data_IF_452776220557
#
_entry.id   IF_452776220557
#
_cell.length_a   1.000
_cell.length_b   1.000
_cell.length_c   1.000
_cell.angle_alpha   90.00
_cell.angle_beta   90.00
_cell.angle_gamma   90.00
#
_symmetry.space_group_name_H-M   'P 1'
#
loop_
_entity.id
_entity.type
_entity.pdbx_description
1 polymer ?
#
# COMPACT_ATOMS: atom_id res chain seq x y z
N UNK A 1 -22.26 10.61 4.92
CA UNK A 1 -23.73 10.70 4.44
C UNK A 1 -24.78 10.18 6.10
N UNK A 2 -25.61 11.19 6.02
CA UNK A 2 -26.52 10.73 7.56
C UNK A 2 -28.02 10.74 6.38
N UNK A 3 -29.02 9.85 6.89
CA UNK A 3 -30.56 10.05 6.23
C UNK A 3 -30.30 10.10 4.82
N UNK A 4 -29.38 10.03 4.12
CA UNK A 4 -29.37 10.54 2.75
C UNK A 4 -28.84 11.71 2.32
N UNK A 5 -28.54 12.37 3.39
CA UNK A 5 -28.04 13.70 2.98
C UNK A 5 -26.52 13.41 3.55
N UNK A 6 -25.89 14.48 2.45
CA UNK A 6 -24.16 14.71 2.85
C UNK A 6 -24.28 15.99 4.40
N UNK A 7 -23.34 15.54 5.15
CA UNK A 7 -23.08 16.30 6.19
C UNK A 7 -21.43 16.87 6.57
N UNK A 8 -21.27 17.51 7.18
CA UNK A 8 -19.74 18.09 7.37
C UNK A 8 -18.21 17.29 8.39
N UNK A 9 -17.61 16.29 7.97
CA UNK A 9 -16.70 15.78 8.61
C UNK A 9 -17.07 16.03 10.43
N UNK A 10 -16.42 17.65 10.28
CA UNK A 10 -16.29 18.27 11.84
C UNK A 10 -17.57 17.65 12.73
N UNK A 11 -18.54 18.35 11.93
CA UNK A 11 -20.30 17.61 12.65
C UNK A 11 -20.34 16.32 13.01
N UNK A 12 -19.68 15.12 12.41
CA UNK A 12 -19.84 13.86 12.76
C UNK A 12 -20.03 13.48 14.22
N UNK A 13 -18.90 14.05 15.85
CA UNK A 13 -18.58 13.57 16.77
C UNK A 13 -20.04 14.50 17.30
N UNK A 14 -20.69 15.21 17.16
CA UNK A 14 -21.77 15.23 17.40
C UNK A 14 -23.15 15.19 17.31
N UNK A 15 -23.52 14.54 16.27
CA UNK A 15 -24.52 14.01 15.46
C UNK A 15 -24.99 13.01 16.56
N UNK A 16 -26.18 12.84 16.41
CA UNK A 16 -26.99 11.72 17.08
C UNK A 16 -26.55 10.53 16.53
N UNK A 17 -26.04 9.15 17.49
CA UNK A 17 -26.12 8.01 16.81
C UNK A 17 -27.52 7.19 16.32
N UNK A 18 -26.95 6.42 15.60
CA UNK A 18 -28.10 5.29 15.27
C UNK A 18 -28.13 4.04 16.21
N UNK A 19 -28.69 3.29 15.63
CA UNK A 19 -28.90 2.00 16.36
C UNK A 19 -27.10 1.37 16.65
N UNK A 20 -26.44 1.39 17.99
CA UNK A 20 -25.29 0.65 18.46
C UNK A 20 -25.03 -1.04 17.58
N UNK A 21 -23.65 -0.68 17.22
CA UNK A 21 -23.14 -1.96 16.78
C UNK A 21 -23.01 -3.04 18.13
N UNK A 22 -23.48 -4.36 17.49
CA UNK A 22 -23.32 -5.60 18.57
C UNK A 22 -22.30 -6.00 17.92
N UNK A 23 -21.58 -7.37 18.39
CA UNK A 23 -19.90 -7.96 17.66
C UNK A 23 -20.60 -9.47 17.46
N UNK A 24 -20.66 -9.75 16.62
CA UNK A 24 -20.73 -10.91 15.46
C UNK A 24 -19.17 -11.13 15.59
N UNK A 25 -18.96 -12.34 16.06
CA UNK A 25 -17.88 -13.22 16.36
C UNK A 25 -17.37 -14.46 15.55
N UNK A 26 -16.49 -14.87 15.11
CA UNK A 26 -15.77 -15.75 13.99
C UNK A 26 -14.62 -16.23 14.36
N UNK A 27 -14.53 -17.43 15.05
CA UNK A 27 -13.27 -17.58 15.26
C UNK A 27 -12.62 -18.88 14.96
N UNK A 28 -11.31 -19.17 14.31
CA UNK A 28 -10.54 -19.75 13.54
C UNK A 28 -10.61 -21.15 14.51
N UNK A 29 -10.80 -22.34 13.46
CA UNK A 29 -10.92 -23.63 13.75
C UNK A 29 -8.96 -24.30 13.54
N UNK A 30 -8.38 -23.54 12.86
CA UNK A 30 -6.75 -23.85 12.32
C UNK A 30 -6.02 -24.38 13.79
N UNK A 31 -5.17 -24.36 13.68
CA UNK A 31 -3.66 -25.03 14.52
C UNK A 31 -3.36 -23.45 14.92
N UNK A 32 -3.33 -24.23 16.42
CA UNK A 32 -3.25 -22.74 17.49
C UNK A 32 -1.40 -21.76 17.19
N UNK A 33 -0.98 -22.62 16.15
CA UNK A 33 0.81 -21.90 15.81
C UNK A 33 0.22 -21.09 14.92
N UNK A 34 1.21 -20.03 14.41
CA UNK A 34 1.21 -19.23 13.77
C UNK A 34 1.14 -19.73 12.52
N UNK A 35 0.89 -19.12 11.24
CA UNK A 35 1.40 -19.80 9.65
C UNK A 35 2.90 -19.37 9.41
N UNK A 36 4.03 -20.08 9.21
CA UNK A 36 5.46 -19.44 8.32
C UNK A 36 4.92 -18.17 7.26
N UNK A 37 6.24 -17.33 7.56
CA UNK A 37 6.18 -16.52 6.45
C UNK A 37 6.46 -16.96 4.69
N UNK A 38 4.80 -17.18 4.20
CA UNK A 38 5.14 -17.29 3.00
C UNK A 38 4.60 -16.22 1.66
N UNK A 39 5.55 -16.00 0.71
CA UNK A 39 4.86 -14.79 -0.46
C UNK A 39 4.58 -16.03 -1.48
N UNK A 40 3.34 -15.78 -2.16
CA UNK A 40 2.96 -16.30 -3.73
C UNK A 40 3.64 -15.92 -4.14
N UNK A 41 3.58 -16.59 -5.87
CA UNK A 41 4.71 -15.74 -7.02
C UNK A 41 4.09 -16.64 -7.87
N UNK A 42 3.36 -16.18 -8.56
CA UNK A 42 3.08 -17.36 -10.05
C UNK A 42 1.97 -18.35 -9.15
N UNK A 43 2.52 -19.41 -9.56
CA UNK A 43 1.58 -20.70 -8.91
C UNK A 43 2.58 -21.17 -7.94
N UNK A 44 3.94 -20.43 -7.27
CA UNK A 44 4.73 -20.87 -6.81
C UNK A 44 4.11 -20.39 -4.96
N UNK A 45 4.63 -21.11 -3.72
CA UNK A 45 4.68 -20.15 -2.87
C UNK A 45 5.97 -20.45 -2.25
N UNK A 46 6.57 -19.03 -2.00
CA UNK A 46 7.71 -19.04 -1.79
C UNK A 46 8.52 -19.01 -0.25
N UNK A 47 9.06 -20.06 0.41
CA UNK A 47 9.26 -19.52 1.71
C UNK A 47 10.99 -19.73 2.32
N UNK A 48 11.19 -19.40 3.57
CA UNK A 48 12.98 -19.84 3.53
C UNK A 48 13.96 -19.63 2.44
N UNK A 49 15.16 -20.45 2.28
CA UNK A 49 16.04 -20.22 1.28
C UNK A 49 15.35 -19.95 -0.52
N UNK A 50 13.84 -20.42 -0.34
CA UNK A 50 13.77 -19.70 -2.12
C UNK A 50 13.22 -18.37 -1.92
N UNK A 51 12.30 -17.88 -0.81
CA UNK A 51 12.06 -16.89 -0.76
C UNK A 51 13.51 -15.62 -0.39
N UNK A 52 14.26 -15.83 0.32
CA UNK A 52 15.71 -15.01 0.41
C UNK A 52 16.07 -14.95 -1.10
N UNK A 53 16.40 -16.10 -1.58
CA UNK A 53 17.10 -15.57 -3.13
C UNK A 53 15.61 -14.39 -3.93
N UNK A 54 15.02 -15.19 -3.61
CA UNK A 54 13.87 -14.04 -5.00
C UNK A 54 13.78 -12.57 -4.60
N UNK A 55 14.05 -12.46 -3.17
CA UNK A 55 14.79 -11.18 -2.53
C UNK A 55 15.85 -10.52 -3.09
N UNK A 56 16.92 -11.22 -3.15
CA UNK A 56 17.96 -10.49 -3.79
C UNK A 56 17.77 -10.67 -5.04
N UNK A 57 17.29 -11.56 -5.70
CA UNK A 57 16.52 -10.72 -7.31
C UNK A 57 16.27 -9.53 -7.42
N UNK A 58 14.99 -9.52 -6.69
CA UNK A 58 14.38 -8.55 -6.86
C UNK A 58 14.91 -6.99 -6.50
N UNK A 59 15.86 -7.02 -5.73
CA UNK A 59 17.24 -6.03 -4.81
C UNK A 59 18.26 -5.81 -6.21
N UNK A 60 18.66 -7.07 -6.45
CA UNK A 60 19.61 -6.85 -7.84
C UNK A 60 18.72 -6.38 -8.90
N UNK A 61 17.77 -6.44 -9.13
CA UNK A 61 16.70 -5.53 -10.45
C UNK A 61 16.17 -4.19 -10.37
N UNK A 62 16.89 -3.86 -9.02
CA UNK A 62 16.09 -2.77 -8.31
C UNK A 62 14.76 -2.49 -8.45
N UNK A 63 13.90 -3.51 -7.91
CA UNK A 63 12.44 -3.38 -8.11
C UNK A 63 12.43 -3.34 -6.60
N UNK A 64 13.16 -3.84 -5.34
CA UNK A 64 12.59 -3.17 -4.04
C UNK A 64 13.46 -2.54 -3.71
N UNK A 65 13.23 -1.65 -2.82
CA UNK A 65 14.97 -1.26 -1.89
C UNK A 65 15.26 -2.34 -1.09
N UNK A 66 16.84 -1.98 -1.03
CA UNK A 66 17.48 -2.84 0.03
C UNK A 66 16.80 -2.98 1.32
N UNK A 67 16.28 -1.96 2.32
CA UNK A 67 15.43 -1.55 3.19
C UNK A 67 14.01 -2.60 3.14
N UNK A 68 13.85 -3.07 2.35
CA UNK A 68 12.61 -4.34 1.96
C UNK A 68 13.05 -5.41 1.94
N UNK A 69 14.06 -6.02 1.61
CA UNK A 69 14.77 -7.22 1.65
C UNK A 69 15.03 -7.10 3.10
N UNK A 70 15.61 -6.53 3.03
CA UNK A 70 16.07 -6.61 4.92
C UNK A 70 14.65 -6.84 5.77
N UNK A 71 13.99 -5.79 6.14
CA UNK A 71 12.56 -6.35 6.62
C UNK A 71 12.33 -7.56 6.35
N UNK A 72 11.68 -7.91 5.14
CA UNK A 72 11.27 -9.47 5.04
C UNK A 72 11.88 -10.33 5.17
N UNK A 73 13.32 -10.11 5.38
CA UNK A 73 14.41 -11.09 5.51
C UNK A 73 14.35 -11.49 7.08
N UNK A 74 14.59 -10.40 8.26
CA UNK A 74 14.04 -10.31 9.15
C UNK A 74 13.18 -10.93 9.90
N UNK A 75 11.65 -10.69 9.38
CA UNK A 75 10.59 -11.31 9.67
C UNK A 75 10.99 -13.22 9.34
N UNK A 76 11.66 -13.46 8.50
CA UNK A 76 11.24 -14.58 7.87
C UNK A 76 12.24 -15.24 8.61
N UNK A 77 13.53 -15.10 9.78
CA UNK A 77 14.22 -15.26 10.32
C UNK A 77 14.10 -15.22 11.70
N UNK A 78 12.30 -14.53 12.15
CA UNK A 78 12.08 -14.15 13.40
C UNK A 78 10.59 -14.91 13.65
N UNK A 79 10.16 -15.83 13.27
CA UNK A 79 9.07 -16.92 12.92
C UNK A 79 8.10 -16.64 14.20
N UNK A 80 8.88 -16.07 15.31
CA UNK A 80 7.67 -15.88 16.29
C UNK A 80 7.33 -14.44 16.64
N UNK A 81 7.70 -13.82 15.58
CA UNK A 81 6.57 -12.16 15.53
C UNK A 81 5.17 -12.20 14.51
N UNK A 82 5.66 -13.84 13.93
CA UNK A 82 4.07 -14.04 13.59
C UNK A 82 3.31 -14.06 14.44
N UNK A 83 3.22 -14.62 15.60
CA UNK A 83 2.23 -14.35 16.89
C UNK A 83 1.73 -13.10 17.47
N UNK A 84 0.61 -13.09 16.65
CA UNK A 84 0.09 -11.61 16.83
C UNK A 84 -1.12 -11.64 17.97
N UNK A 85 -0.87 -12.78 18.87
CA UNK A 85 -2.38 -12.72 19.62
C UNK A 85 -2.24 -11.73 20.86
N UNK A 86 -1.19 -11.12 21.07
CA UNK A 86 -1.10 -9.64 21.63
C UNK A 86 -1.86 -8.32 20.78
N UNK A 87 -1.82 -8.57 19.53
CA UNK A 87 -2.04 -6.95 18.69
C UNK A 87 -3.77 -7.24 18.27
N UNK A 88 -4.38 -6.17 18.43
CA UNK A 88 -5.94 -6.18 17.86
C UNK A 88 -5.36 -4.98 16.77
N UNK A 89 -6.18 -5.31 15.57
CA UNK A 89 -6.16 -4.80 14.41
C UNK A 89 -7.78 -4.22 13.80
N UNK A 90 -7.65 -2.95 13.90
CA UNK A 90 -8.91 -2.65 13.03
C UNK A 90 -8.53 -2.54 11.40
N UNK A 91 -9.31 -2.97 10.90
CA UNK A 91 -9.26 -3.06 9.26
C UNK A 91 -10.19 -2.08 8.75
N UNK A 92 -10.18 -0.84 8.45
CA UNK A 92 -11.19 -0.17 7.49
C UNK A 92 -11.11 -0.92 5.82
N UNK A 93 -12.06 -1.38 5.49
CA UNK A 93 -11.90 -2.35 4.08
C UNK A 93 -11.58 -3.68 4.02
N UNK A 94 -11.99 -4.36 5.20
CA UNK A 94 -10.73 -5.86 5.36
C UNK A 94 -10.68 -6.45 4.33
N UNK A 95 -11.96 -6.43 3.35
CA UNK A 95 -11.67 -7.38 2.33
C UNK A 95 -10.85 -7.28 0.99
N UNK A 96 -10.14 -5.50 0.83
CA UNK A 96 -9.09 -5.02 -0.05
C UNK A 96 -8.10 -6.09 -0.39
N UNK A 97 -8.08 -6.03 -1.41
CA UNK A 97 -7.63 -7.31 -2.36
C UNK A 97 -6.03 -7.75 -1.57
N UNK A 98 -5.70 -6.04 -1.68
CA UNK A 98 -3.67 -5.56 -0.68
C UNK A 98 -3.80 -5.98 0.71
N UNK A 99 -5.13 -5.65 0.92
CA UNK A 99 -5.10 -5.47 2.57
C UNK A 99 -4.57 -6.74 3.00
N UNK A 100 -4.25 -6.87 4.32
CA UNK A 100 -3.29 -7.56 5.17
C UNK A 100 -4.45 -8.69 5.37
N UNK A 101 -5.46 -9.24 5.59
CA UNK A 101 -6.47 -9.46 6.67
C UNK A 101 -6.20 -11.56 6.18
N UNK A 102 -5.76 -11.41 4.89
CA UNK A 102 -5.54 -12.96 4.65
C UNK A 102 -4.54 -13.73 5.61
N UNK A 103 -3.84 -12.84 5.17
CA UNK A 103 -2.25 -12.94 6.44
C UNK A 103 -2.53 -12.84 7.84
N UNK A 104 -2.89 -11.66 8.51
CA UNK A 104 -3.52 -11.75 9.78
C UNK A 104 -4.21 -12.84 10.14
N UNK A 105 -4.89 -13.64 9.41
CA UNK A 105 -6.03 -14.43 9.58
C UNK A 105 -5.46 -15.95 10.26
N UNK A 106 -4.30 -15.93 9.62
CA UNK A 106 -3.37 -17.38 10.03
C UNK A 106 -2.17 -16.97 11.15
N UNK A 107 -2.13 -15.63 11.61
CA UNK A 107 -1.27 -15.58 12.79
C UNK A 107 -1.94 -14.84 14.03
N UNK A 108 -2.76 -15.36 14.22
CA UNK A 108 -3.29 -15.56 16.02
C UNK A 108 -3.81 -14.28 16.47
N UNK A 109 -3.88 -13.24 15.25
CA UNK A 109 -4.18 -11.91 15.29
C UNK A 109 -6.27 -11.58 15.51
N UNK A 110 -6.43 -10.30 16.41
CA UNK A 110 -7.35 -10.11 16.54
C UNK A 110 -7.91 -9.02 15.93
N UNK A 111 -8.93 -9.03 15.18
CA UNK A 111 -9.32 -8.46 13.85
C UNK A 111 -10.96 -8.08 14.02
N UNK A 112 -10.40 -6.41 13.90
CA UNK A 112 -12.30 -5.99 14.17
C UNK A 112 -12.54 -5.94 12.39
N UNK A 113 -13.18 -6.84 12.09
CA UNK A 113 -13.30 -7.03 10.26
C UNK A 113 -14.40 -5.80 9.79
N UNK A 114 -14.03 -4.66 9.10
CA UNK A 114 -15.00 -3.58 8.85
C UNK A 114 -14.77 -3.22 7.35
N UNK A 115 -16.21 -3.83 6.82
CA UNK A 115 -16.62 -4.09 5.32
C UNK A 115 -18.31 -3.73 5.52
N UNK A 116 -18.51 -3.83 4.00
CA UNK A 116 -19.38 -3.63 3.86
C UNK A 116 -20.59 -4.62 4.23
N UNK A 117 -21.78 -4.88 4.38
CA UNK A 117 -22.51 -5.95 4.94
C UNK A 117 -23.35 -6.61 3.84
N UNK A 118 -21.90 -6.97 3.10
CA UNK A 118 -22.63 -7.97 2.03
C UNK A 118 -22.47 -9.50 2.31
N UNK A 119 -23.28 -10.42 1.58
CA UNK A 119 -22.57 -11.79 1.29
C UNK A 119 -21.57 -12.00 0.51
N UNK A 120 -21.05 -11.07 0.27
CA UNK A 120 -19.86 -11.77 -0.72
C UNK A 120 -18.67 -11.63 0.50
N UNK A 121 -18.79 -10.35 1.55
CA UNK A 121 -18.06 -9.64 2.49
C UNK A 121 -17.62 -11.23 3.44
N UNK A 122 -18.98 -11.69 4.14
CA UNK A 122 -19.49 -12.20 4.93
C UNK A 122 -19.15 -13.79 4.63
N UNK A 123 -19.11 -14.33 3.41
CA UNK A 123 -18.15 -15.31 3.10
C UNK A 123 -16.73 -15.53 2.98
N UNK A 124 -16.49 -14.62 2.30
CA UNK A 124 -14.87 -14.06 2.79
C UNK A 124 -14.65 -14.27 4.22
N UNK A 125 -15.26 -13.90 4.96
CA UNK A 125 -14.77 -13.94 6.42
C UNK A 125 -14.52 -15.04 7.34
N UNK A 126 -15.97 -15.72 6.70
CA UNK A 126 -15.96 -17.69 7.03
C UNK A 126 -15.30 -18.13 6.66
N UNK A 127 -14.53 -18.19 5.58
CA UNK A 127 -13.25 -18.62 4.71
C UNK A 127 -12.15 -18.55 5.39
N UNK A 128 -12.12 -17.29 5.93
CA UNK A 128 -10.73 -17.28 6.29
C UNK A 128 -10.61 -17.42 7.89
N UNK A 129 -12.05 -17.36 8.51
CA UNK A 129 -11.55 -17.69 9.99
C UNK A 129 -11.44 -19.45 10.05
N UNK A 130 -12.31 -19.88 9.24
CA UNK A 130 -12.52 -21.28 8.96
C UNK A 130 -10.86 -22.00 8.80
N UNK A 131 -10.18 -21.24 8.23
CA UNK A 131 -8.55 -21.27 7.93
C UNK A 131 -7.87 -21.14 8.38
N UNK A 132 -8.17 -20.43 9.31
CA UNK A 132 -6.94 -19.03 10.06
C UNK A 132 -6.84 -19.44 11.79
N UNK A 133 -6.37 -19.14 12.50
CA UNK A 133 -6.25 -19.17 13.50
C UNK A 133 -6.37 -18.09 14.42
N UNK A 134 -7.17 -16.95 13.98
CA UNK A 134 -7.26 -15.41 14.24
C UNK A 134 -8.52 -15.38 14.58
N UNK A 135 -9.01 -14.33 15.66
CA UNK A 135 -10.77 -13.89 16.04
C UNK A 135 -10.62 -12.57 15.29
N UNK A 136 -12.01 -13.19 14.22
CA UNK A 136 -12.92 -11.50 13.73
C UNK A 136 -13.86 -11.34 14.45
N UNK A 137 -13.92 -10.41 14.76
CA UNK A 137 -15.07 -9.53 15.27
C UNK A 137 -15.48 -8.71 14.26
N UNK A 138 -16.91 -8.53 14.03
CA UNK A 138 -17.43 -7.65 12.92
C UNK A 138 -18.66 -6.43 13.60
N UNK A 139 -19.08 -5.81 13.46
CA UNK A 139 -20.18 -4.90 13.74
C UNK A 139 -21.22 -5.37 13.07
N UNK A 140 -22.42 -5.71 13.61
CA UNK A 140 -23.86 -6.47 13.36
C UNK A 140 -24.84 -5.31 13.96
N UNK A 141 -25.96 -5.24 13.41
CA UNK A 141 -27.11 -4.95 13.99
C UNK A 141 -28.00 -5.37 13.61
N UNK A 142 -28.44 -6.59 14.84
CA UNK A 142 -29.50 -7.40 14.75
C UNK A 142 -30.91 -7.30 14.68
N UNK A 143 -31.71 -7.79 13.07
CA UNK A 143 -32.93 -7.51 12.70
C UNK A 143 -32.74 -6.44 12.06
N UNK A 144 -31.75 -5.74 11.48
CA UNK A 144 -31.82 -4.92 9.90
C UNK A 144 -30.98 -5.22 9.10
N UNK A 145 -29.76 -6.15 9.56
CA UNK A 145 -28.74 -6.49 8.97
C UNK A 145 -28.76 -8.10 8.87
N UNK A 146 -28.82 -8.38 7.54
CA UNK A 146 -28.67 -9.69 7.40
C UNK A 146 -27.14 -10.57 7.32
N UNK A 147 -26.39 -9.55 7.04
CA UNK A 147 -24.94 -10.25 6.95
C UNK A 147 -23.93 -8.72 8.26
N UNK A 148 -23.24 -9.00 8.93
CA UNK A 148 -22.12 -8.18 9.94
C UNK A 148 -21.71 -7.41 9.07
N UNK A 149 -21.49 -6.22 9.03
CA UNK A 149 -20.81 -5.52 8.33
C UNK A 149 -20.87 -4.09 8.62
N UNK A 150 -20.61 -3.06 8.17
CA UNK A 150 -20.76 -1.15 8.30
C UNK A 150 -20.50 -0.45 6.61
N UNK A 151 -20.89 0.69 6.91
CA UNK A 151 -20.81 1.42 5.47
C UNK A 151 -19.45 3.08 6.50
N UNK A 152 -18.25 2.74 5.66
CA UNK A 152 -17.73 3.94 6.08
C UNK A 152 -18.36 5.51 5.66
N UNK A 153 -19.27 5.43 4.97
CA UNK A 153 -19.34 6.81 4.39
C UNK A 153 -20.76 7.00 4.95
N UNK A 154 -21.64 6.10 5.95
CA UNK A 154 -22.26 6.41 6.89
C UNK A 154 -22.89 6.15 8.32
N UNK A 155 -21.79 5.23 8.74
CA UNK A 155 -21.86 4.63 9.85
C UNK A 155 -21.18 5.00 10.72
N UNK A 156 -19.86 6.15 10.67
CA UNK A 156 -18.73 6.53 11.12
C UNK A 156 -18.87 7.07 13.04
N UNK A 157 -19.84 7.22 12.90
CA UNK A 157 -20.14 7.34 14.79
C UNK A 157 -20.35 6.31 15.20
N UNK A 158 -21.01 5.34 15.02
CA UNK A 158 -21.13 3.99 15.36
C UNK A 158 -20.43 3.11 15.39
N UNK A 159 -19.26 3.40 14.59
CA UNK A 159 -17.91 2.47 14.15
C UNK A 159 -17.35 3.26 15.52
N UNK A 160 -17.36 4.36 15.47
CA UNK A 160 -16.06 5.62 16.72
C UNK A 160 -16.56 4.40 17.80
N UNK A 161 -18.06 4.28 18.20
CA UNK A 161 -18.42 4.02 19.87
C UNK A 161 -17.87 2.55 19.87
N UNK A 162 -18.35 1.78 18.78
CA UNK A 162 -17.73 0.37 18.62
C UNK A 162 -16.59 -0.31 18.66
N UNK A 163 -15.14 0.73 17.86
CA UNK A 163 -14.39 0.65 18.41
C UNK A 163 -13.85 1.05 19.27
N UNK A 164 -13.79 2.10 19.78
CA UNK A 164 -13.15 2.60 21.01
C UNK A 164 -12.84 2.30 22.26
N UNK A 165 -13.55 1.02 22.89
CA UNK A 165 -14.09 0.33 24.03
C UNK A 165 -13.01 -0.81 24.03
N UNK A 166 -13.13 -1.19 22.69
CA UNK A 166 -12.13 -2.56 22.34
C UNK A 166 -10.51 -2.42 22.81
N UNK A 167 -10.53 -3.94 24.11
CA UNK A 167 -8.83 -4.06 24.40
C UNK A 167 -8.07 -4.11 24.06
N UNK A 168 -6.85 -3.87 24.45
CA UNK A 168 -5.57 -4.18 24.56
C UNK A 168 -4.67 -3.17 23.14
N UNK A 169 -3.55 -3.24 23.16
CA UNK A 169 -2.97 -2.29 21.78
C UNK A 169 -3.43 -2.46 20.72
N UNK A 170 -3.74 -1.53 19.81
CA UNK A 170 -4.49 -1.43 18.62
C UNK A 170 -4.33 -1.02 17.26
N UNK A 171 -4.23 -1.25 16.32
CA UNK A 171 -3.24 -0.91 14.80
C UNK A 171 -4.86 -1.06 13.99
N UNK A 172 -4.79 0.53 13.81
CA UNK A 172 -6.28 0.80 12.34
C UNK A 172 -5.67 0.90 11.22
N UNK A 173 -6.19 0.38 10.21
CA UNK A 173 -5.54 -0.13 9.13
C UNK A 173 -6.34 0.63 8.32
N UNK A 174 -6.26 1.65 7.12
CA UNK A 174 -6.90 2.21 6.06
C UNK A 174 -6.70 1.56 4.88
N UNK A 175 -7.66 0.42 4.20
CA UNK A 175 -7.35 -0.40 3.14
C UNK A 175 -9.14 -0.35 2.06
N UNK A 176 -9.62 0.41 2.62
CA UNK A 176 -10.50 0.91 1.51
C UNK A 176 -10.48 1.56 0.51
N UNK A 177 -11.21 0.92 -0.38
CA UNK A 177 -11.03 1.59 -2.14
C UNK A 177 -12.39 1.69 -2.51
N UNK A 178 -12.49 2.93 -3.47
CA UNK A 178 -13.90 3.26 -3.94
C UNK A 178 -13.25 3.67 -5.29
N UNK A 179 -14.06 3.51 -6.10
CA UNK A 179 -13.72 4.72 -7.59
C UNK A 179 -14.03 6.00 -7.12
N UNK A 180 -13.36 6.89 -8.28
CA UNK A 180 -13.83 8.08 -8.81
C UNK A 180 -13.72 8.95 -7.37
N UNK A 181 -14.63 10.03 -7.39
CA UNK A 181 -15.03 10.52 -5.88
C UNK A 181 -15.03 10.13 -5.05
N UNK A 182 -15.84 9.15 -4.98
CA UNK A 182 -16.05 8.07 -3.62
C UNK A 182 -14.74 7.22 -3.14
N UNK A 183 -13.69 7.63 -3.37
CA UNK A 183 -12.07 7.12 -3.21
C UNK A 183 -11.36 8.44 -2.24
N UNK A 184 -11.54 9.40 -3.17
CA UNK A 184 -11.75 10.54 -1.89
C UNK A 184 -12.57 10.89 -0.51
N UNK A 185 -13.73 10.59 -0.52
CA UNK A 185 -14.47 10.75 0.41
C UNK A 185 -14.66 9.45 0.98
N UNK A 186 -14.35 7.86 0.77
CA UNK A 186 -13.88 7.45 1.80
C UNK A 186 -12.60 7.31 2.38
N UNK A 187 -11.51 7.68 1.98
CA UNK A 187 -10.09 8.25 2.34
C UNK A 187 -10.45 9.14 3.46
N UNK A 188 -11.18 10.15 3.40
CA UNK A 188 -11.19 11.22 4.61
C UNK A 188 -12.09 11.46 5.43
N UNK A 189 -13.27 9.95 5.13
CA UNK A 189 -13.89 9.07 6.39
C UNK A 189 -13.20 8.38 6.96
N UNK A 190 -12.23 7.30 6.79
CA UNK A 190 -11.10 6.81 7.35
C UNK A 190 -10.29 7.59 7.89
N UNK A 191 -10.00 9.10 7.55
CA UNK A 191 -9.06 10.07 8.27
C UNK A 191 -9.34 10.38 9.56
N UNK A 192 -11.14 10.51 9.16
CA UNK A 192 -11.92 11.79 10.26
C UNK A 192 -11.73 10.08 11.61
N UNK A 193 -12.12 8.69 10.94
CA UNK A 193 -12.20 7.91 12.13
C UNK A 193 -10.94 7.73 13.35
N UNK A 194 -10.05 8.02 12.41
CA UNK A 194 -8.59 7.56 12.90
C UNK A 194 -8.27 8.90 13.58
N UNK A 195 -8.65 10.24 13.36
CA UNK A 195 -8.01 11.48 14.09
C UNK A 195 -8.65 11.06 15.28
N UNK A 196 -10.27 10.81 15.51
CA UNK A 196 -11.01 10.85 16.51
C UNK A 196 -10.53 10.13 17.67
N UNK A 197 -10.13 8.31 16.83
CA UNK A 197 -9.18 7.59 17.65
C UNK A 197 -8.03 7.71 18.23
N UNK A 198 -7.41 8.50 17.29
CA UNK A 198 -6.03 8.63 18.01
C UNK A 198 -5.74 10.13 19.32
N UNK A 199 -6.97 10.34 19.22
CA UNK A 199 -7.53 11.46 20.78
C UNK A 199 -8.07 10.70 21.53
N UNK A 200 -8.39 9.29 21.58
CA UNK A 200 -9.12 8.46 22.75
C UNK A 200 -8.05 7.85 23.04
N UNK A 201 -7.30 7.45 22.10
CA UNK A 201 -6.70 6.02 22.30
C UNK A 201 -5.14 5.92 22.07
N UNK A 202 -4.37 6.15 23.26
CA UNK A 202 -2.60 6.88 23.35
C UNK A 202 -2.21 5.69 22.52
N UNK A 203 -2.68 4.24 23.18
CA UNK A 203 -1.86 2.81 22.36
C UNK A 203 -2.05 2.28 20.64
N UNK A 204 -2.73 3.38 20.44
CA UNK A 204 -3.50 3.27 18.59
C UNK A 204 -1.89 3.30 18.30
N UNK A 205 -2.07 2.63 16.94
CA UNK A 205 -1.30 2.72 15.76
C UNK A 205 -1.71 2.57 14.73
N UNK A 206 -0.90 2.71 13.90
CA UNK A 206 -1.86 3.46 12.06
C UNK A 206 -1.05 1.90 11.26
N UNK A 207 -1.79 1.86 10.23
CA UNK A 207 -1.44 0.91 9.14
C UNK A 207 -2.02 1.54 7.80
N UNK A 208 -1.14 1.77 6.97
CA UNK A 208 -1.75 2.04 4.73
C UNK A 208 -0.64 1.54 4.50
N UNK A 209 -1.33 1.47 3.06
CA UNK A 209 -0.72 1.27 1.99
C UNK A 209 -0.22 2.40 0.86
N UNK A 210 1.44 3.33 1.04
CA UNK A 210 1.42 4.18 -0.29
C UNK A 210 1.41 3.26 -1.70
N UNK A 211 0.94 4.03 -2.85
CA UNK A 211 0.89 4.12 -4.23
C UNK A 211 2.58 4.26 -4.51
N UNK A 212 3.20 3.19 -5.53
CA UNK A 212 3.81 3.80 -6.13
C UNK A 212 4.12 4.91 -7.14
N UNK A 213 2.62 5.14 -7.85
CA UNK A 213 2.43 6.13 -9.07
C UNK A 213 2.39 7.57 -8.23
N UNK A 214 3.30 7.93 -7.18
CA UNK A 214 3.01 9.31 -6.74
C UNK A 214 4.38 9.61 -6.79
N UNK A 215 4.70 11.16 -6.21
CA UNK A 215 6.27 11.69 -6.29
C UNK A 215 6.74 11.52 -4.50
N UNK A 216 7.60 10.89 -4.80
CA UNK A 216 8.74 10.35 -3.56
C UNK A 216 10.24 11.53 -3.44
N UNK A 217 10.00 11.88 -2.52
CA UNK A 217 11.79 11.66 -1.97
C UNK A 217 12.73 10.23 -2.16
N UNK A 218 13.87 9.89 -3.04
CA UNK A 218 14.17 8.84 -3.37
C UNK A 218 15.80 8.55 -2.56
N UNK A 219 16.03 7.51 -2.63
CA UNK A 219 17.64 7.34 -2.30
C UNK A 219 18.40 7.76 -3.23
N UNK A 220 19.73 8.27 -3.16
CA UNK A 220 21.00 8.78 -4.22
C UNK A 220 21.08 7.48 -5.30
N UNK A 221 20.98 6.25 -4.62
CA UNK A 221 21.36 4.98 -5.47
C UNK A 221 20.37 4.58 -6.55
N UNK A 222 18.96 5.58 -6.11
CA UNK A 222 18.22 4.77 -7.09
C UNK A 222 18.08 5.92 -8.30
N UNK A 223 18.63 7.25 -8.18
CA UNK A 223 18.61 8.35 -8.97
C UNK A 223 20.02 7.68 -9.79
N UNK A 224 20.93 7.32 -9.13
CA UNK A 224 22.30 6.78 -10.20
C UNK A 224 21.71 5.89 -10.80
N UNK A 225 21.37 4.24 -9.93
CA UNK A 225 21.37 3.54 -11.07
C UNK A 225 19.90 3.44 -12.28
N UNK A 226 19.06 4.71 -12.12
CA UNK A 226 18.32 5.20 -13.18
C UNK A 226 19.45 5.77 -14.02
N UNK A 227 19.69 6.81 -14.10
CA UNK A 227 20.83 7.27 -14.54
C UNK A 227 22.17 6.51 -15.88
N UNK A 228 22.23 5.40 -14.92
CA UNK A 228 22.93 4.35 -15.22
C UNK A 228 22.50 3.57 -16.31
N UNK A 229 21.30 3.41 -16.16
CA UNK A 229 20.32 2.38 -17.01
C UNK A 229 20.01 3.16 -18.48
N UNK A 230 19.83 4.53 -18.04
CA UNK A 230 19.90 5.33 -19.43
C UNK A 230 20.95 5.48 -20.17
N UNK A 231 22.19 5.75 -19.34
CA UNK A 231 23.50 5.90 -20.06
C UNK A 231 23.69 4.91 -20.98
N UNK A 232 23.40 3.14 -19.79
CA UNK A 232 24.13 1.60 -20.90
C UNK A 232 22.63 1.35 -21.92
N UNK A 233 22.01 2.37 -22.31
CA UNK A 233 20.87 1.52 -23.63
C UNK A 233 21.96 1.68 -24.61
N UNK A 234 22.04 0.56 -25.43
CA UNK A 234 22.75 0.26 -26.66
C UNK A 234 22.33 1.28 -28.20
N UNK A 235 23.50 1.35 -28.40
CA UNK A 235 23.08 2.19 -29.77
C UNK A 235 22.37 1.58 -30.70
N UNK A 236 21.19 0.54 -30.61
CA UNK A 236 20.40 -0.14 -31.70
C UNK A 236 18.90 0.31 -30.63
N UNK A 237 19.07 0.73 -29.72
CA UNK A 237 18.31 1.40 -28.83
C UNK A 237 17.86 2.68 -29.09
N UNK A 238 18.97 3.26 -29.16
CA UNK A 238 19.32 4.67 -29.18
C UNK A 238 18.74 5.16 -30.32
N UNK A 239 18.92 4.77 -31.67
CA UNK A 239 18.67 5.06 -33.31
C UNK A 239 17.24 5.05 -33.35
N UNK A 240 16.31 4.22 -32.61
CA UNK A 240 15.10 4.12 -32.90
C UNK A 240 14.53 5.13 -31.76
N UNK A 241 15.08 5.08 -30.50
CA UNK A 241 14.58 6.08 -29.65
C UNK A 241 14.34 7.81 -29.36
N UNK A 242 15.58 8.35 -30.44
CA UNK A 242 15.77 9.49 -31.02
C UNK A 242 14.84 10.26 -31.68
N UNK A 243 14.58 9.28 -32.70
CA UNK A 243 13.38 10.02 -33.46
C UNK A 243 12.21 10.04 -32.85
N UNK A 244 11.49 9.17 -31.75
CA UNK A 244 10.71 9.01 -31.24
C UNK A 244 10.48 9.92 -30.30
N UNK A 245 11.18 10.76 -29.88
CA UNK A 245 11.76 11.98 -28.74
C UNK A 245 11.46 12.66 -29.22
N UNK A 246 12.44 12.72 -30.59
CA UNK A 246 12.08 14.00 -31.43
C UNK A 246 10.80 14.59 -31.88
N UNK A 247 9.73 13.57 -32.62
CA UNK A 247 8.67 13.16 -33.27
C UNK A 247 7.62 13.72 -31.62
N UNK A 248 8.14 13.60 -30.78
CA UNK A 248 6.96 13.60 -29.67
C UNK A 248 7.00 14.91 -28.82
N UNK A 249 7.86 15.73 -29.57
CA UNK A 249 8.55 17.18 -28.88
C UNK A 249 9.32 17.09 -27.70
N UNK A 250 9.96 15.71 -26.92
CA UNK A 250 10.71 15.42 -26.10
C UNK A 250 9.63 15.05 -24.49
N UNK A 251 8.41 14.29 -25.12
CA UNK A 251 7.40 14.12 -24.44
C UNK A 251 7.37 12.53 -24.27
N UNK A 252 7.82 11.77 -25.00
CA UNK A 252 8.20 10.18 -25.33
C UNK A 252 9.55 9.75 -23.94
N UNK A 253 9.68 9.28 -23.95
CA UNK A 253 11.18 8.50 -23.41
C UNK A 253 12.33 9.48 -22.40
N UNK A 254 10.97 10.28 -22.32
CA UNK A 254 12.21 11.47 -21.19
C UNK A 254 13.04 10.73 -20.00
N UNK A 255 14.65 11.03 -19.49
CA UNK A 255 14.90 10.48 -18.49
C UNK A 255 14.25 10.45 -17.09
N UNK A 256 14.32 9.37 -16.40
CA UNK A 256 13.32 9.60 -15.17
C UNK A 256 14.25 10.80 -14.19
N UNK A 257 15.30 11.16 -14.29
CA UNK A 257 15.94 12.41 -13.55
C UNK A 257 16.52 13.05 -14.37
N UNK A 258 17.29 14.18 -14.49
CA UNK A 258 17.87 15.34 -14.85
C UNK A 258 19.14 14.45 -15.01
N UNK A 259 19.75 14.63 -16.35
CA UNK A 259 20.94 14.16 -16.94
C UNK A 259 22.25 15.26 -16.13
N UNK A 260 22.89 14.89 -16.28
CA UNK A 260 24.21 15.58 -15.31
C UNK A 260 24.52 16.44 -15.79
N UNK A 261 24.78 17.42 -16.15
CA UNK A 261 25.43 18.73 -16.90
C UNK A 261 24.30 19.62 -17.91
N UNK A 262 23.12 19.11 -17.98
CA UNK A 262 21.84 19.94 -18.47
C UNK A 262 21.22 20.58 -17.97
N UNK A 263 21.21 21.00 -16.25
CA UNK A 263 20.63 21.66 -15.44
C UNK A 263 21.70 23.35 -15.27
N UNK A 264 20.74 24.18 -15.42
CA UNK A 264 21.13 25.81 -15.10
C UNK A 264 20.86 25.72 -13.91
N UNK A 265 20.58 25.11 -13.13
CA UNK A 265 21.29 25.12 -11.44
C UNK A 265 22.02 23.51 -11.06
N UNK A 266 23.19 23.34 -11.69
CA UNK A 266 24.30 23.02 -11.37
C UNK A 266 24.74 23.57 -9.58
N UNK A 267 24.62 25.05 -10.10
CA UNK A 267 25.24 25.45 -8.21
C UNK A 267 24.08 24.87 -7.06
N UNK A 268 22.77 24.07 -7.66
CA UNK A 268 21.82 23.79 -6.74
C UNK A 268 22.23 21.90 -6.62
N UNK A 269 22.87 21.49 -7.62
CA UNK A 269 22.94 20.24 -7.77
C UNK A 269 24.03 19.75 -6.63
N UNK A 270 25.30 21.02 -6.36
CA UNK A 270 26.33 20.59 -5.67
C UNK A 270 26.11 21.06 -4.06
N UNK A 271 24.84 21.90 -3.70
CA UNK A 271 24.47 21.98 -2.53
C UNK A 271 23.72 20.85 -1.81
N UNK A 272 24.51 19.89 -1.35
CA UNK A 272 23.68 18.83 -0.19
C UNK A 272 22.39 19.10 -0.19
N UNK A 273 21.85 20.19 0.14
CA UNK A 273 20.19 20.27 0.92
C UNK A 273 18.59 19.75 -0.38
N UNK A 274 19.03 19.85 -1.59
CA UNK A 274 18.23 19.75 -2.57
C UNK A 274 17.47 17.94 -2.55
N UNK A 275 16.06 17.74 -1.78
CA UNK A 275 15.83 16.26 -1.95
C UNK A 275 15.92 15.76 -3.31
N UNK A 276 16.51 14.75 -3.68
CA UNK A 276 15.81 14.38 -5.33
C UNK A 276 14.61 13.31 -5.36
N UNK A 277 13.93 14.29 -5.80
CA UNK A 277 12.11 13.68 -6.32
C UNK A 277 12.22 12.53 -7.08
N UNK A 278 11.29 11.57 -7.46
CA UNK A 278 11.09 10.83 -8.22
C UNK A 278 9.37 11.29 -8.89
N UNK A 279 9.28 11.71 -9.72
CA UNK A 279 7.52 11.80 -10.41
C UNK A 279 7.05 10.87 -10.98
N UNK A 280 6.73 9.99 -10.64
CA UNK A 280 6.23 8.48 -10.97
C UNK A 280 4.36 8.87 -11.21
N UNK A 281 4.18 9.75 -11.58
CA UNK A 281 2.44 10.11 -11.21
C UNK A 281 1.88 9.58 -12.28
N UNK A 282 1.18 8.74 -12.47
CA UNK A 282 0.55 7.97 -13.17
C UNK A 282 -0.78 8.91 -13.37
N UNK A 283 -1.34 9.44 -15.15
CA UNK A 283 -2.31 10.38 -14.86
C UNK A 283 -3.66 9.57 -14.99
N UNK A 284 -3.57 8.23 -15.59
CA UNK A 284 -4.86 7.44 -16.12
C UNK A 284 -5.31 6.96 -14.74
N UNK A 285 -4.66 7.29 -13.27
CA UNK A 285 -5.63 6.41 -12.21
C UNK A 285 -5.99 7.65 -11.58
N UNK A 286 -5.93 9.35 -12.50
CA UNK A 286 -7.13 10.40 -12.05
C UNK A 286 -6.40 11.35 -10.85
N UNK A 287 -6.45 12.20 -10.42
CA UNK A 287 -6.82 12.97 -9.56
C UNK A 287 -7.20 12.82 -8.02
N UNK A 288 -8.54 12.39 -8.24
CA UNK A 288 -9.57 11.61 -6.88
C UNK A 288 -8.12 10.01 -6.12
N UNK A 289 -7.48 9.64 -7.15
CA UNK A 289 -6.88 8.58 -6.86
C UNK A 289 -5.72 9.33 -5.74
N UNK A 290 -4.93 10.16 -6.63
CA UNK A 290 -3.57 11.07 -5.86
C UNK A 290 -4.01 11.66 -4.83
N UNK A 291 -5.17 12.41 -4.86
CA UNK A 291 -5.78 13.31 -3.66
C UNK A 291 -6.18 11.80 -2.53
N UNK A 292 -7.08 11.23 -2.54
CA UNK A 292 -6.97 9.83 -1.72
C UNK A 292 -5.79 9.46 -0.72
N UNK A 293 -4.93 9.26 -1.89
CA UNK A 293 -3.29 8.65 -0.81
C UNK A 293 -2.90 9.60 -0.49
N UNK A 294 -2.57 10.89 -0.60
CA UNK A 294 -2.41 11.96 -0.14
C UNK A 294 -3.14 12.39 1.66
N UNK A 295 -3.86 12.02 1.39
CA UNK A 295 -5.26 12.16 2.50
C UNK A 295 -4.26 11.24 3.58
N UNK A 296 -4.01 9.69 3.01
CA UNK A 296 -3.52 8.82 4.06
C UNK A 296 -1.71 8.90 4.18
N UNK A 297 -1.34 9.29 3.49
CA UNK A 297 0.29 10.35 3.53
C UNK A 297 0.48 11.02 4.88
N UNK A 298 -0.21 12.23 4.46
CA UNK A 298 -0.67 12.96 5.72
C UNK A 298 -1.00 12.40 6.79
N UNK A 299 -1.82 11.75 7.45
CA UNK A 299 -2.36 11.29 8.46
C UNK A 299 -0.95 10.24 8.84
N UNK A 300 -0.68 9.55 8.02
CA UNK A 300 0.61 8.65 8.65
C UNK A 300 1.43 9.79 8.95
N UNK A 301 2.18 10.64 8.44
CA UNK A 301 3.27 11.75 8.52
C UNK A 301 3.11 12.49 9.75
N UNK A 302 1.89 12.93 10.32
CA UNK A 302 1.10 13.63 11.27
C UNK A 302 1.57 12.83 12.52
N UNK A 303 0.86 11.66 12.16
CA UNK A 303 0.71 10.44 13.41
C UNK A 303 1.93 10.42 13.83
N UNK A 304 3.12 9.61 13.37
CA UNK A 304 4.44 9.79 13.45
C UNK A 304 5.47 11.01 13.84
N UNK A 305 4.95 12.09 13.75
CA UNK A 305 5.39 13.16 14.23
C UNK A 305 4.81 13.57 15.47
N UNK A 306 3.44 13.07 16.03
CA UNK A 306 2.50 13.24 17.08
C UNK A 306 3.22 12.26 18.08
N UNK A 307 4.38 11.15 17.52
CA UNK A 307 4.77 9.93 18.57
C UNK A 307 3.71 9.05 18.36
N UNK A 308 3.02 8.49 17.23
CA UNK A 308 2.45 7.06 16.85
C UNK A 308 3.04 5.84 16.04
N UNK A 309 3.48 4.67 16.31
CA UNK A 309 4.22 3.79 15.80
C UNK A 309 2.45 3.81 14.18
N UNK A 310 3.78 4.12 13.31
CA UNK A 310 3.03 4.19 11.78
C UNK A 310 3.70 3.26 10.50
N UNK A 311 2.71 2.26 10.35
CA UNK A 311 3.23 1.25 9.35
C UNK A 311 2.89 1.73 8.24
N UNK A 312 3.63 2.52 7.11
CA UNK A 312 3.54 3.32 5.90
C UNK A 312 4.20 2.67 4.77
N UNK A 313 4.10 1.70 4.02
CA UNK A 313 4.94 1.28 2.94
C UNK A 313 4.91 0.94 1.57
N UNK A 314 5.63 1.79 0.79
CA UNK A 314 5.00 1.93 -0.79
C UNK A 314 5.03 0.81 -1.11
N UNK A 315 3.54 0.27 -1.21
CA UNK A 315 3.43 -0.73 -2.27
C UNK A 315 4.05 -1.04 -3.73
N UNK A 316 3.97 -2.04 -4.53
CA UNK A 316 4.40 -2.09 -5.72
C UNK A 316 2.90 -2.10 -6.61
N UNK A 317 3.76 -1.73 -7.62
CA UNK A 317 2.20 -1.73 -9.12
C UNK A 317 1.66 -2.83 -9.12
N UNK A 318 0.68 -3.17 -8.71
CA UNK A 318 -0.43 -4.19 -8.96
C UNK A 318 -1.19 -4.35 -9.48
N UNK A 319 -1.89 -5.62 -10.32
CA UNK A 319 -2.65 -5.89 -10.75
C UNK A 319 -3.89 -6.38 -10.31
N UNK A 320 -4.55 -5.48 -9.56
CA UNK A 320 -5.57 -5.43 -8.80
C UNK A 320 -6.87 -5.24 -9.70
N UNK A 321 -7.84 -5.90 -9.25
CA UNK A 321 -9.63 -5.82 -9.94
C UNK A 321 -9.42 -4.34 -10.85
N UNK A 322 -9.49 -3.68 -10.11
CA UNK A 322 -9.79 -1.79 -10.53
C UNK A 322 -8.94 -1.47 -11.79
N UNK A 323 -7.37 -2.35 -11.81
CA UNK A 323 -6.57 -1.70 -12.51
C UNK A 323 -6.66 -2.51 -13.84
N UNK A 324 -7.09 -3.85 -13.93
CA UNK A 324 -6.98 -4.74 -15.15
C UNK A 324 -8.69 -4.46 -15.85
N UNK A 325 -9.59 -3.82 -14.98
CA UNK A 325 -10.81 -3.09 -15.39
C UNK A 325 -10.74 -1.98 -16.77
N UNK A 326 -9.80 -1.34 -16.09
CA UNK A 326 -8.82 -0.20 -17.30
C UNK A 326 -8.14 -1.11 -18.53
N UNK A 327 -8.42 -0.81 -19.74
CA UNK A 327 -8.07 -1.44 -20.46
C UNK A 327 -6.56 -0.91 -21.21
N UNK A 328 -6.49 0.39 -20.69
CA UNK A 328 -5.10 1.15 -20.55
C UNK A 328 -3.73 0.77 -20.44
N UNK A 329 -4.24 0.50 -18.71
CA UNK A 329 -3.93 0.15 -17.36
C UNK A 329 -3.14 -1.27 -17.52
N UNK A 330 -4.21 -2.37 -17.83
CA UNK A 330 -4.01 -3.42 -18.32
C UNK A 330 -2.93 -3.70 -19.74
N UNK A 331 -2.70 -2.83 -20.38
CA UNK A 331 -1.99 -2.90 -21.60
C UNK A 331 -0.71 -2.23 -21.41
N UNK A 332 -0.50 -1.40 -20.72
CA UNK A 332 0.71 -0.88 -19.65
C UNK A 332 1.30 -1.64 -19.44
N UNK A 333 0.43 -2.21 -17.90
CA UNK A 333 1.31 -3.78 -17.58
C UNK A 333 2.15 -4.69 -18.29
N UNK A 334 0.81 -4.81 -19.00
CA UNK A 334 1.89 -5.85 -20.34
C UNK A 334 2.99 -5.56 -20.61
N UNK A 335 3.80 -4.20 -21.18
CA UNK A 335 4.42 -3.42 -21.65
C UNK A 335 5.51 -3.22 -20.77
N UNK A 336 5.71 -3.56 -18.98
CA UNK A 336 5.98 -2.58 -18.37
C UNK A 336 7.21 -3.18 -17.75
N UNK A 337 7.54 -4.12 -18.18
CA UNK A 337 8.80 -5.18 -17.79
C UNK A 337 10.07 -4.54 -18.98
N UNK A 338 9.53 -3.93 -20.13
CA UNK A 338 10.55 -3.96 -20.60
C UNK A 338 11.03 -2.53 -20.80
N UNK A 339 10.49 -1.89 -19.48
CA UNK A 339 10.79 -0.31 -19.25
C UNK A 339 11.81 -0.84 -17.80
N UNK A 340 11.67 -2.20 -17.14
CA UNK A 340 12.11 -2.09 -16.08
C UNK A 340 11.37 -1.95 -14.79
N UNK A 341 10.13 -2.61 -15.13
CA UNK A 341 9.06 -2.31 -13.85
C UNK A 341 8.47 -3.84 -14.15
N UNK A 342 7.82 -4.18 -12.54
CA UNK A 342 7.60 -5.29 -12.35
C UNK A 342 6.06 -5.33 -12.40
N UNK A 343 5.14 -5.92 -12.64
CA UNK A 343 3.84 -5.84 -12.42
C UNK A 343 3.43 -7.50 -11.27
N UNK A 344 2.83 -6.86 -9.92
CA UNK A 344 2.46 -7.61 -8.82
C UNK A 344 1.27 -8.13 -9.18
N UNK A 345 0.90 -9.79 -8.21
CA UNK A 345 -0.05 -10.04 -8.32
C UNK A 345 -1.04 -9.36 -6.85
N UNK A 346 -2.02 -9.43 -6.74
CA UNK A 346 -2.83 -8.63 -5.72
C UNK A 346 -2.07 -9.71 -4.20
N UNK A 347 -2.25 -11.11 -4.50
CA UNK A 347 -1.81 -12.12 -3.21
C UNK A 347 -0.27 -11.84 -3.22
N UNK A 348 0.33 -11.48 -3.55
CA UNK A 348 2.00 -11.58 -3.72
C UNK A 348 2.30 -9.96 -3.08
N UNK A 349 1.76 -8.60 -3.51
CA UNK A 349 1.64 -7.86 -2.84
C UNK A 349 1.31 -7.60 -1.44
N UNK A 350 -0.19 -8.55 -1.14
CA UNK A 350 -0.80 -8.24 0.36
C UNK A 350 0.49 -8.98 1.18
N UNK A 351 0.85 -10.01 0.43
CA UNK A 351 1.61 -11.21 1.74
C UNK A 351 2.99 -10.30 1.85
N UNK A 352 3.66 -9.41 0.90
CA UNK A 352 4.77 -8.45 1.22
C UNK A 352 4.23 -7.39 2.12
N UNK A 353 3.14 -6.87 1.48
CA UNK A 353 2.92 -5.69 2.82
C UNK A 353 2.32 -6.04 3.89
N UNK A 354 1.73 -7.10 3.86
CA UNK A 354 1.99 -7.87 5.78
C UNK A 354 3.34 -8.38 6.26
N UNK A 355 4.20 -8.62 5.53
CA UNK A 355 5.22 -9.05 6.34
C UNK A 355 6.04 -7.58 6.82
N UNK A 356 5.78 -6.34 5.77
CA UNK A 356 6.67 -5.06 6.40
C UNK A 356 5.46 -4.69 7.34
N UNK A 357 4.51 -4.96 7.65
CA UNK A 357 3.37 -4.96 8.47
C UNK A 357 3.76 -5.39 9.93
N UNK A 358 4.47 -6.23 9.97
CA UNK A 358 4.98 -7.39 11.55
C UNK A 358 6.40 -6.81 11.46
N UNK A 359 7.04 -6.64 10.86
CA UNK A 359 8.54 -5.59 10.83
C UNK A 359 8.40 -4.60 11.33
N UNK A 360 6.96 -3.62 10.69
CA UNK A 360 6.70 -2.38 11.68
C UNK A 360 6.43 -2.34 12.99
N UNK A 361 5.75 -3.56 13.17
CA UNK A 361 5.15 -3.35 14.44
C UNK A 361 6.49 -4.12 15.63
N UNK A 362 7.15 -5.01 15.18
CA UNK A 362 7.91 -5.55 15.72
C UNK A 362 9.43 -5.04 16.09
N UNK A 363 9.81 -4.45 15.14
CA UNK A 363 11.02 -4.18 15.17
C UNK A 363 11.79 -2.99 15.60
N UNK A 364 12.99 -2.66 16.22
CA UNK A 364 13.26 -1.56 16.76
C UNK A 364 13.80 -0.69 16.17
N UNK A 365 14.35 -1.06 14.73
CA UNK A 365 14.94 -0.35 14.02
C UNK A 365 14.20 0.45 12.75
N UNK A 366 13.12 -0.46 12.91
CA UNK A 366 11.54 0.66 11.91
C UNK A 366 11.66 1.80 12.04
N UNK A 367 11.58 2.77 11.01
CA UNK A 367 11.43 4.12 11.25
C UNK A 367 9.40 4.29 11.69
N UNK A 368 9.40 2.92 11.48
CA UNK A 368 7.61 3.24 12.08
C UNK A 368 7.54 3.21 13.79
N UNK A 369 8.85 2.92 14.42
CA UNK A 369 8.97 2.96 15.60
C UNK A 369 9.36 4.50 15.96
N UNK A 370 8.11 4.92 16.93
CA UNK A 370 8.30 6.85 16.99
C UNK A 370 9.30 7.08 18.32
N UNK A 371 10.25 5.78 18.99
CA UNK A 371 11.34 6.01 19.74
C UNK A 371 12.54 6.45 18.72
N UNK A 372 12.72 6.55 17.63
CA UNK A 372 13.97 6.60 16.44
C UNK A 372 13.09 7.75 16.24
N UNK A 373 14.47 9.05 16.00
CA UNK A 373 14.40 10.51 15.39
C UNK A 373 14.05 10.07 14.08
N UNK A 374 12.88 11.27 13.62
CA UNK A 374 13.23 10.86 11.40
C UNK A 374 13.89 12.42 11.36
N UNK A 375 14.71 12.78 11.09
CA UNK A 375 15.41 13.73 9.85
C UNK A 375 14.77 14.34 9.31
N UNK A 376 14.29 13.81 8.57
CA UNK A 376 13.06 13.92 7.60
C UNK A 376 12.23 12.58 7.48
N UNK A 377 10.72 13.69 7.31
CA UNK A 377 9.42 12.82 7.59
C UNK A 377 9.39 11.71 6.12
N UNK A 378 10.12 12.08 4.97
CA UNK A 378 9.80 11.37 3.87
C UNK A 378 10.39 10.40 3.49
N UNK A 379 11.88 9.82 4.57
CA UNK A 379 12.44 8.81 5.31
C UNK A 379 11.55 7.45 5.83
N UNK A 380 10.08 7.64 6.28
CA UNK A 380 9.35 6.95 6.70
C UNK A 380 8.36 6.28 5.04
N UNK A 381 8.43 6.66 4.41
CA UNK A 381 8.59 6.05 2.90
C UNK A 381 8.69 5.70 1.99
N UNK A 382 10.80 6.22 2.60
CA UNK A 382 11.99 5.28 1.23
C UNK A 382 11.81 4.01 1.93
N UNK A 383 12.14 4.15 3.77
CA UNK A 383 12.36 2.70 3.97
C UNK A 383 11.28 1.60 3.67
N UNK A 384 11.58 0.18 3.36
CA UNK A 384 10.50 -0.80 2.98
C UNK A 384 10.26 -0.60 1.64
N UNK A 385 10.57 0.65 0.88
CA UNK A 385 9.96 0.63 -0.14
C UNK A 385 9.37 -0.08 -1.20
N UNK A 386 8.45 -0.82 -1.79
CA UNK A 386 8.43 -1.85 -3.36
C UNK A 386 7.95 -1.12 -4.27
N UNK A 387 8.78 0.10 -5.15
CA UNK A 387 8.34 0.76 -5.95
C UNK A 387 8.14 0.05 -7.10
N UNK A 388 8.11 -1.53 -6.92
CA UNK A 388 8.12 -2.21 -8.58
C UNK A 388 8.91 -1.82 -9.73
N UNK A 389 10.34 -0.90 -9.19
CA UNK A 389 11.51 -0.81 -10.54
C UNK A 389 11.05 0.65 -10.62
N UNK A 390 10.13 1.22 -10.28
CA UNK A 390 10.05 3.08 -10.84
C UNK A 390 10.72 3.51 -10.56
N UNK A 391 11.49 3.70 -9.28
CA UNK A 391 12.53 4.75 -8.66
C UNK A 391 13.68 4.56 -9.71
N UNK A 392 13.82 3.54 -9.89
CA UNK A 392 14.78 2.38 -11.19
C UNK A 392 15.57 3.02 -12.21
N UNK A 393 14.01 2.88 -12.92
CA UNK A 393 13.79 3.07 -14.55
C UNK A 393 14.45 3.93 -15.20
N UNK A 394 14.94 3.83 -16.67
CA UNK A 394 15.48 4.78 -17.18
C UNK A 394 14.77 6.10 -17.59
N UNK A 395 13.33 5.69 -18.07
CA UNK A 395 12.76 6.76 -17.97
C UNK A 395 11.11 7.42 -17.25
N UNK A 396 10.86 8.73 -16.94
CA UNK A 396 10.01 8.58 -16.32
C UNK A 396 8.89 8.05 -16.55
N UNK A 397 8.01 7.92 -15.50
CA UNK A 397 6.53 6.67 -15.61
C UNK A 397 5.76 7.30 -16.74
N UNK A 398 5.42 9.13 -16.63
CA UNK A 398 4.38 9.13 -17.52
C UNK A 398 5.01 9.29 -18.92
N UNK A 399 6.65 9.00 -19.15
CA UNK A 399 6.51 9.43 -20.78
C UNK A 399 7.04 7.80 -21.39
N UNK A 400 7.10 7.27 -20.93
CA UNK A 400 7.39 5.28 -21.12
C UNK A 400 5.98 4.53 -20.85
N UNK A 401 5.08 5.26 -20.21
CA UNK A 401 3.47 4.32 -20.25
C UNK A 401 3.10 4.68 -21.30
N UNK A 402 2.69 5.33 -22.37
CA UNK A 402 2.06 5.10 -23.89
C UNK A 402 3.06 4.08 -24.58
N UNK A 403 4.25 4.14 -24.35
CA UNK A 403 4.88 3.10 -25.14
C UNK A 403 4.66 1.66 -24.38
N UNK A 404 5.00 1.31 -23.34
CA UNK A 404 4.17 0.24 -22.92
C UNK A 404 3.37 -0.32 -23.08
N UNK A 405 2.04 0.43 -22.96
CA UNK A 405 0.42 0.21 -23.32
C UNK A 405 0.78 -0.32 -24.57
N UNK A 406 1.17 0.51 -25.63
CA UNK A 406 1.26 0.03 -27.20
C UNK A 406 1.98 -1.15 -27.21
N UNK A 407 2.98 -1.26 -26.59
CA UNK A 407 4.31 -2.83 -26.69
C UNK A 407 2.82 -3.91 -25.81
N UNK A 408 2.49 -3.88 -25.04
CA UNK A 408 1.65 -4.69 -24.32
C UNK A 408 0.71 -5.19 -24.76
N UNK A 409 -0.09 -4.37 -25.88
CA UNK A 409 -1.38 -4.48 -26.84
C UNK A 409 -0.79 -5.41 -28.12
N UNK A 410 0.31 -5.01 -28.95
CA UNK A 410 0.94 -5.83 -29.65
C UNK A 410 0.94 -6.89 -29.32
N UNK A 411 1.70 -7.68 -27.89
CA UNK A 411 2.07 -9.22 -27.52
C UNK A 411 0.57 -9.75 -27.20
N UNK A 412 -0.66 -9.32 -26.99
CA UNK A 412 -1.89 -10.16 -27.04
C UNK A 412 -2.25 -10.59 -28.37
N UNK A 413 -2.34 -9.75 -29.35
CA UNK A 413 -2.19 -10.73 -30.71
C UNK A 413 -1.33 -11.79 -30.70
N UNK A 414 -0.39 -12.15 -30.33
CA UNK A 414 0.26 -13.21 -31.16
C UNK A 414 0.56 -14.48 -29.73
N UNK A 415 -1.01 -14.26 -28.60
CA UNK A 415 -1.19 -15.53 -28.13
C UNK A 415 -2.86 -15.86 -27.93
#
# INVERSE_FOLDING_TARGET
MRDGRECALASLATLARNEPFETESLTGDGDCAPRPLQIPLGDEMLSGDRLARQLDHWERRGIIEPSHAHAVRTVLANPDWLDLSDQCFALLGSSSEVGPLAWLSGWRARILAIDLPTERSWRRFEKLARRGNATLLLPMRHGRQQHPGANLLTDLPELLDWITPQAGPMMIGAYAYLDGADHVRVSAAMDWLTAELLAQRPDLSLSMLATPSDVYRVPAAAVSASRDAYDARGLGARLWQWPLQLLSGGKLLRPNYPLSGTSTNERAAESTELPTLCDSLVIQQGVNYALAKRIQQWRALSARADGRRVSINVAPSTMSHSVIRNPALKAAFGGAHLFGVEGFDPATTSALMAALLVYDLRSDESLANPALPLEDPSALLMQGANHGGMWRMPFAARSALPLAALLGLLRRGER
#
